data_IF_378535730981
#
_entry.id   IF_378535730981
#
_cell.length_a   1.000
_cell.length_b   1.000
_cell.length_c   1.000
_cell.angle_alpha   90.00
_cell.angle_beta   90.00
_cell.angle_gamma   90.00
#
_symmetry.space_group_name_H-M   'P 1'
#
loop_
_entity.id
_entity.type
_entity.pdbx_description
1 polymer ?
#
# COMPACT_ATOMS: atom_id res chain seq x y z
N UNK A 1 -20.07 -13.67 2.52
CA UNK A 1 -18.91 -13.37 2.95
C UNK A 1 -18.90 -12.13 3.74
N UNK A 2 -18.47 -12.01 4.84
CA UNK A 2 -18.77 -10.13 5.79
C UNK A 2 -17.28 -9.90 5.26
N UNK A 3 -17.46 -8.61 5.56
CA UNK A 3 -16.16 -8.12 5.27
C UNK A 3 -15.94 -7.22 6.08
N UNK A 4 -15.12 -7.61 6.99
CA UNK A 4 -15.11 -6.81 8.76
C UNK A 4 -13.54 -5.68 8.42
N UNK A 5 -12.89 -6.06 7.74
CA UNK A 5 -11.14 -5.57 7.84
C UNK A 5 -10.97 -5.33 6.26
N UNK A 6 -10.81 -4.01 5.79
CA UNK A 6 -10.05 -4.03 4.15
C UNK A 6 -8.82 -3.70 4.29
N UNK A 7 -7.60 -3.94 3.63
CA UNK A 7 -6.11 -3.63 3.90
C UNK A 7 -6.26 -3.43 2.51
N UNK A 8 -5.98 -1.76 2.54
CA UNK A 8 -5.58 -0.78 1.94
C UNK A 8 -3.63 -0.78 1.58
N UNK A 9 -2.79 -1.41 0.76
CA UNK A 9 -1.80 -1.26 0.84
C UNK A 9 -1.53 -0.16 -0.26
N UNK A 10 -0.77 1.18 -0.03
CA UNK A 10 -0.43 2.63 -0.04
C UNK A 10 1.17 2.51 -0.67
N UNK A 11 1.83 2.80 -2.23
CA UNK A 11 2.70 3.57 -2.21
C UNK A 11 2.88 5.03 -1.78
N UNK A 12 1.81 5.57 -1.60
CA UNK A 12 1.81 6.97 -1.67
C UNK A 12 1.71 7.99 -3.22
N UNK A 13 1.68 6.97 -4.02
CA UNK A 13 1.82 7.31 -5.56
C UNK A 13 0.52 8.20 -6.11
N UNK A 14 0.35 9.16 -6.95
CA UNK A 14 -0.94 9.82 -7.20
C UNK A 14 -1.89 8.42 -7.66
N UNK A 15 -1.03 7.48 -8.31
CA UNK A 15 -1.82 6.14 -8.94
C UNK A 15 -2.73 5.49 -7.89
N UNK A 16 -2.17 5.80 -6.52
CA UNK A 16 -2.48 4.58 -5.25
C UNK A 16 -3.25 5.06 -4.89
N UNK A 17 -3.07 6.64 -4.55
CA UNK A 17 -4.56 7.31 -4.01
C UNK A 17 -5.70 7.56 -4.55
N UNK A 18 -5.46 7.08 -5.86
CA UNK A 18 -6.93 6.96 -6.67
C UNK A 18 -8.05 5.84 -6.67
N UNK A 19 -7.22 4.97 -5.72
CA UNK A 19 -7.87 3.68 -5.00
C UNK A 19 -8.70 4.02 -3.60
N UNK A 20 -8.35 5.63 -3.21
CA UNK A 20 -8.91 6.09 -2.25
C UNK A 20 -10.94 5.84 -1.65
N UNK A 21 -11.03 6.68 -3.11
CA UNK A 21 -12.80 6.37 -2.95
C UNK A 21 -13.37 4.94 -2.85
N UNK A 22 -12.60 3.73 -3.87
CA UNK A 22 -13.11 2.79 -3.75
C UNK A 22 -13.03 2.39 -2.03
N UNK A 23 -11.97 2.37 -1.30
CA UNK A 23 -11.87 2.14 -0.34
C UNK A 23 -12.99 2.36 0.92
N UNK A 24 -13.36 4.10 0.79
CA UNK A 24 -14.21 4.55 1.43
C UNK A 24 -15.51 3.94 1.18
N UNK A 25 -15.96 4.08 -0.27
CA UNK A 25 -17.25 3.45 -0.83
C UNK A 25 -17.60 2.29 -0.01
N UNK A 26 -15.84 1.42 -0.27
CA UNK A 26 -16.26 -0.18 0.45
C UNK A 26 -16.49 -0.41 2.16
N UNK A 27 -15.55 0.29 2.88
CA UNK A 27 -15.47 0.56 4.32
C UNK A 27 -17.13 1.14 4.72
N UNK A 28 -17.69 1.96 3.60
CA UNK A 28 -18.84 2.62 4.20
C UNK A 28 -19.95 1.43 3.94
N UNK A 29 -19.97 0.95 3.55
CA UNK A 29 -20.93 -0.20 2.73
C UNK A 29 -20.73 -1.38 3.72
N UNK A 30 -19.62 -1.83 3.91
CA UNK A 30 -19.61 -2.77 4.64
C UNK A 30 -19.79 -2.53 6.44
N UNK A 31 -19.61 -1.39 6.73
CA UNK A 31 -19.24 -0.76 8.09
C UNK A 31 -17.84 -1.62 8.31
N UNK A 32 -16.85 -1.31 7.63
CA UNK A 32 -15.84 -2.29 8.09
C UNK A 32 -14.59 -1.45 8.33
N UNK A 33 -13.38 -1.84 9.22
CA UNK A 33 -12.26 -1.15 9.27
C UNK A 33 -11.54 -0.88 8.30
N UNK A 34 -10.70 0.19 8.21
CA UNK A 34 -9.65 0.07 7.08
C UNK A 34 -8.40 -0.01 7.81
N UNK A 35 -7.67 -0.69 7.35
CA UNK A 35 -6.16 -0.86 7.88
C UNK A 35 -5.21 -0.33 6.37
N UNK A 36 -4.56 0.87 6.85
CA UNK A 36 -3.73 1.52 5.59
C UNK A 36 -2.12 1.14 5.65
N UNK A 37 -1.85 0.50 4.66
CA UNK A 37 -0.10 -0.02 4.56
C UNK A 37 0.32 0.44 3.92
N UNK A 38 1.70 0.85 4.25
CA UNK A 38 2.86 1.72 3.15
C UNK A 38 3.74 0.52 4.00
N UNK A 39 4.54 0.40 2.44
CA UNK A 39 5.42 -0.65 2.58
C UNK A 39 6.76 0.35 2.17
N UNK A 40 8.02 0.39 3.22
CA UNK A 40 9.08 1.14 3.03
C UNK A 40 10.19 0.10 2.13
N UNK A 41 10.63 0.21 1.21
CA UNK A 41 11.85 -0.56 0.42
C UNK A 41 13.26 -0.54 1.80
N UNK A 42 13.19 -2.08 1.82
CA UNK A 42 14.58 -2.08 2.79
C UNK A 42 15.61 -1.56 2.05
N UNK A 43 16.35 -0.79 2.43
CA UNK A 43 17.71 -0.12 1.78
C UNK A 43 19.24 -0.50 1.74
N UNK A 44 18.75 -1.10 3.17
CA UNK A 44 19.85 -2.04 3.68
C UNK A 44 20.31 -3.01 2.81
N UNK A 45 19.12 -3.72 2.06
CA UNK A 45 19.42 -4.74 1.82
C UNK A 45 19.99 -4.58 -0.05
N UNK A 46 19.86 -3.30 -0.66
CA UNK A 46 19.91 -2.69 -1.67
C UNK A 46 21.21 -2.31 -1.68
N UNK A 47 21.54 -1.38 -0.97
CA UNK A 47 23.26 -0.80 -0.81
C UNK A 47 23.82 -1.84 0.18
N UNK A 48 23.65 -2.58 1.36
CA UNK A 48 24.91 -3.69 1.81
C UNK A 48 25.95 -3.97 1.96
N UNK A 49 25.56 -4.28 -0.05
CA UNK A 49 27.09 -4.99 -0.40
C UNK A 49 27.94 -3.76 -1.01
N UNK A 50 27.35 -2.67 -0.80
CA UNK A 50 28.55 -1.80 -1.14
C UNK A 50 28.98 -0.50 0.45
N UNK A 51 30.06 0.01 0.38
CA UNK A 51 30.59 0.73 1.43
C UNK A 51 30.47 1.92 1.54
N UNK A 52 29.41 2.54 0.68
CA UNK A 52 29.00 3.71 0.47
C UNK A 52 27.01 3.36 -0.62
N UNK A 53 26.41 4.31 0.05
CA UNK A 53 26.54 5.13 1.59
C UNK A 53 26.27 4.14 2.72
N UNK A 54 26.83 4.83 3.54
CA UNK A 54 27.63 3.92 5.16
C UNK A 54 25.94 3.51 5.97
N UNK A 55 25.91 2.29 6.07
CA UNK A 55 24.64 1.68 7.23
C UNK A 55 24.41 3.02 8.03
N UNK A 56 24.55 3.78 8.65
CA UNK A 56 24.37 4.59 9.30
C UNK A 56 23.49 5.83 8.50
N UNK A 57 23.89 6.15 7.32
CA UNK A 57 23.11 7.38 6.70
C UNK A 57 22.23 6.52 6.16
N UNK A 58 22.04 5.15 5.83
CA UNK A 58 21.30 4.53 4.99
C UNK A 58 20.33 4.23 5.91
N UNK A 59 20.47 4.59 7.34
CA UNK A 59 19.49 4.25 8.71
C UNK A 59 18.36 5.51 9.04
N UNK A 60 19.33 6.36 8.94
CA UNK A 60 18.88 8.03 8.92
C UNK A 60 17.94 8.34 7.86
N UNK A 61 18.52 7.71 6.33
CA UNK A 61 17.54 8.28 5.26
C UNK A 61 16.08 7.73 5.47
N UNK A 62 16.01 6.04 5.85
CA UNK A 62 15.02 5.13 6.57
C UNK A 62 14.12 5.81 7.14
N UNK A 63 14.83 5.91 8.17
CA UNK A 63 13.71 6.80 9.36
C UNK A 63 13.15 8.17 9.02
N UNK A 64 13.97 9.12 8.15
CA UNK A 64 13.25 10.15 7.89
C UNK A 64 11.62 10.09 6.65
N UNK A 65 11.96 8.59 6.11
CA UNK A 65 11.33 8.18 4.63
C UNK A 65 9.84 7.96 6.05
N UNK A 66 9.74 7.02 6.87
CA UNK A 66 9.05 6.24 7.62
C UNK A 66 8.23 7.56 8.09
N UNK A 67 9.11 8.79 8.48
CA UNK A 67 8.14 9.60 9.47
C UNK A 67 7.60 10.99 8.61
N UNK A 68 8.26 10.59 7.29
CA UNK A 68 7.76 11.53 6.32
C UNK A 68 5.85 10.94 5.26
N UNK A 69 6.07 9.52 5.33
CA UNK A 69 5.64 8.51 5.02
C UNK A 69 4.28 8.72 5.78
N UNK A 70 4.43 8.48 7.67
CA UNK A 70 3.46 8.66 8.48
C UNK A 70 2.60 10.10 8.29
N UNK A 71 3.40 10.93 8.29
CA UNK A 71 2.78 12.37 8.19
C UNK A 71 1.90 12.42 6.73
N UNK A 72 2.71 11.84 5.91
CA UNK A 72 1.36 11.77 4.40
C UNK A 72 0.17 10.85 4.51
N UNK A 73 0.04 9.41 5.13
CA UNK A 73 -0.71 8.64 5.32
C UNK A 73 -1.61 9.14 6.64
N UNK A 74 -1.70 10.15 7.24
CA UNK A 74 -2.68 11.18 7.98
C UNK A 74 -3.23 12.15 7.51
N UNK A 75 -2.27 12.79 6.05
CA UNK A 75 -3.20 13.44 5.39
C UNK A 75 -4.68 12.68 4.23
N UNK A 76 -3.87 11.62 3.97
CA UNK A 76 -4.75 10.61 3.23
C UNK A 76 -5.84 10.38 3.95
N UNK A 77 -5.77 9.47 5.30
CA UNK A 77 -7.14 9.42 6.21
C UNK A 77 -7.67 10.71 6.83
N UNK A 78 -7.38 11.86 6.59
CA UNK A 78 -8.08 12.67 6.63
C UNK A 78 -8.87 13.54 5.86
N UNK A 79 -8.34 13.62 4.42
CA UNK A 79 -9.06 14.13 3.24
C UNK A 79 -9.48 12.87 2.43
N UNK A 80 -9.04 11.71 2.04
CA UNK A 80 -10.10 10.79 1.30
C UNK A 80 -10.70 9.66 2.13
N UNK A 81 -10.60 9.30 3.59
CA UNK A 81 -11.01 8.60 4.37
C UNK A 81 -11.94 9.20 5.02
N UNK A 82 -12.75 9.95 4.79
CA UNK A 82 -13.62 10.48 6.26
C UNK A 82 -15.00 9.67 6.59
N UNK A 83 -15.80 8.65 5.36
CA UNK A 83 -16.69 8.28 5.39
C UNK A 83 -16.31 7.05 6.54
N UNK A 84 -15.18 6.97 6.48
CA UNK A 84 -14.90 5.30 7.05
C UNK A 84 -14.95 5.24 8.61
N UNK A 85 -15.81 3.80 8.99
CA UNK A 85 -15.79 3.89 10.75
C UNK A 85 -14.87 4.20 11.47
N UNK A 86 -13.82 3.28 10.91
CA UNK A 86 -12.55 3.08 11.64
C UNK A 86 -11.19 2.49 10.64
N UNK A 87 -10.07 3.98 11.13
CA UNK A 87 -8.70 3.42 10.09
C UNK A 87 -7.74 3.55 10.87
N UNK A 88 -6.97 2.56 11.07
CA UNK A 88 -5.68 2.17 11.25
C UNK A 88 -4.71 2.47 10.33
N UNK A 89 -3.48 2.69 10.52
CA UNK A 89 -2.44 3.18 10.35
C UNK A 89 -1.08 1.72 10.47
N UNK A 90 -0.66 1.34 9.02
CA UNK A 90 0.60 0.66 9.37
C UNK A 90 1.26 0.18 8.40
N UNK A 91 2.83 1.22 9.05
CA UNK A 91 4.01 1.48 8.57
C UNK A 91 4.84 0.15 8.73
N UNK A 92 5.74 -0.65 7.30
CA UNK A 92 6.46 -1.75 7.56
C UNK A 92 7.82 -1.50 6.53
N UNK A 93 8.99 -2.26 7.06
CA UNK A 93 9.92 -2.49 6.05
C UNK A 93 10.04 -3.88 5.60
N UNK A 94 10.65 -3.85 4.04
CA UNK A 94 10.33 -4.94 3.10
C UNK A 94 10.15 -4.87 2.01
N UNK A 95 10.13 -6.19 1.39
CA UNK A 95 9.66 -6.59 0.14
C UNK A 95 7.91 -6.28 -0.26
N UNK A 96 7.20 -5.06 -0.74
CA UNK A 96 5.73 -5.04 -1.09
C UNK A 96 4.82 -5.82 -0.79
N UNK A 97 5.42 -7.28 -1.82
CA UNK A 97 3.91 -8.18 -2.02
C UNK A 97 4.18 -9.28 -0.80
N UNK A 98 5.43 -8.92 -0.29
CA UNK A 98 5.47 -10.43 1.02
C UNK A 98 5.22 -9.78 2.04
N UNK A 99 4.92 -8.56 1.98
CA UNK A 99 4.44 -7.93 3.87
C UNK A 99 3.15 -7.32 3.44
N UNK A 100 2.69 -7.35 1.93
CA UNK A 100 1.11 -7.16 1.91
C UNK A 100 0.50 -8.34 2.38
N UNK A 101 1.07 -10.02 1.69
CA UNK A 101 0.53 -10.86 1.51
C UNK A 101 0.59 -11.32 3.86
N UNK A 102 1.52 -10.81 4.29
CA UNK A 102 1.77 -11.11 5.63
C UNK A 102 0.68 -10.18 6.47
N UNK A 103 0.34 -9.15 6.09
CA UNK A 103 -0.36 -8.37 6.62
C UNK A 103 -1.49 -8.45 6.76
N UNK A 104 -2.09 -8.98 5.57
CA UNK A 104 -3.65 -10.21 4.77
C UNK A 104 -4.27 -11.20 6.26
N UNK A 105 -2.72 -11.83 6.77
CA UNK A 105 -2.86 -12.68 7.94
C UNK A 105 -2.80 -12.04 9.03
N UNK A 106 -2.04 -11.16 9.46
CA UNK A 106 -1.76 -10.62 10.67
C UNK A 106 -2.87 -9.87 11.01
N UNK A 107 -3.62 -8.72 10.27
CA UNK A 107 -4.62 -8.25 10.08
C UNK A 107 -5.92 -8.64 10.41
N UNK A 108 -6.14 -10.40 9.54
CA UNK A 108 -7.30 -10.98 9.27
C UNK A 108 -8.13 -10.20 8.62
N UNK A 109 -7.83 -9.70 7.46
CA UNK A 109 -7.99 -9.11 6.28
C UNK A 109 -8.87 -9.99 5.69
N UNK A 110 -10.49 -9.18 5.38
CA UNK A 110 -11.43 -10.00 4.28
C UNK A 110 -11.16 -9.95 3.34
N UNK A 111 -10.51 -8.38 2.55
CA UNK A 111 -10.63 -7.95 1.15
C UNK A 111 -9.02 -6.63 1.48
N UNK A 112 -8.45 -7.50 -0.02
CA UNK A 112 -7.54 -6.72 -0.56
C UNK A 112 -7.46 -5.08 -1.24
N UNK A 113 -7.64 -4.06 -1.48
CA UNK A 113 -8.03 -3.28 -2.15
C UNK A 113 -6.39 -2.61 -3.08
N UNK A 114 -6.14 -2.59 -3.85
CA UNK A 114 -4.59 -2.54 -4.88
C UNK A 114 -5.19 -1.63 -5.84
N UNK A 115 -4.70 -0.85 -6.50
CA UNK A 115 -4.37 -0.48 -7.80
C UNK A 115 -3.36 -1.38 -8.62
N UNK A 116 -3.74 -1.37 -10.11
CA UNK A 116 -3.26 -2.19 -10.86
C UNK A 116 -1.97 -1.90 -11.48
N UNK A 117 -1.41 -0.41 -11.18
CA UNK A 117 -0.20 0.46 -11.29
C UNK A 117 0.39 1.13 -10.25
N UNK A 118 1.14 1.09 -9.79
CA UNK A 118 1.74 1.83 -8.72
C UNK A 118 2.63 3.04 -9.48
N UNK A 119 3.83 3.61 -8.09
CA UNK A 119 4.58 4.35 -8.46
C UNK A 119 5.54 4.49 -10.13
N UNK A 120 6.46 2.90 -10.33
CA UNK A 120 7.03 2.75 -11.15
C UNK A 120 6.55 2.80 -12.57
N UNK A 121 4.61 3.34 -12.35
CA UNK A 121 4.33 3.64 -13.99
C UNK A 121 3.75 5.05 -14.23
N UNK A 122 4.27 6.00 -13.11
CA UNK A 122 3.42 7.21 -13.37
C UNK A 122 4.08 7.52 -14.56
N UNK A 123 5.09 7.68 -14.80
CA UNK A 123 5.81 8.12 -16.70
C UNK A 123 6.04 7.59 -17.53
N UNK A 124 4.95 6.37 -17.13
CA UNK A 124 4.72 5.33 -18.62
C UNK A 124 3.74 5.84 -19.37
N UNK A 125 3.65 5.42 -20.74
CA UNK A 125 2.47 5.08 -21.40
C UNK A 125 1.29 4.49 -20.74
N UNK A 126 0.23 5.10 -20.73
CA UNK A 126 -1.10 4.94 -20.65
C UNK A 126 -1.31 3.55 -20.98
N UNK A 127 -1.01 3.00 -22.12
CA UNK A 127 -1.14 1.91 -23.13
C UNK A 127 -0.68 0.86 -22.49
N UNK A 128 0.46 0.97 -21.70
CA UNK A 128 0.96 -0.51 -21.44
C UNK A 128 -0.23 -1.26 -20.68
N UNK A 129 -0.61 -2.14 -21.19
CA UNK A 129 -1.71 -3.21 -20.27
C UNK A 129 -0.77 -4.11 -19.59
N UNK A 130 0.11 -4.12 -19.14
CA UNK A 130 1.01 -5.06 -17.96
C UNK A 130 0.57 -4.40 -16.62
N UNK A 131 -0.06 -5.14 -15.62
CA UNK A 131 0.06 -4.36 -14.31
C UNK A 131 1.41 -4.57 -13.23
N UNK A 132 1.34 -3.56 -12.66
CA UNK A 132 2.57 -3.55 -11.59
C UNK A 132 2.98 -4.96 -10.81
N UNK A 133 4.49 -5.01 -10.83
CA UNK A 133 4.35 -6.67 -10.69
C UNK A 133 4.05 -7.27 -9.31
N UNK A 134 4.02 -6.15 -7.90
CA UNK A 134 3.02 -5.84 -6.78
C UNK A 134 2.22 -6.46 -6.82
N UNK A 135 0.90 -6.06 -7.87
CA UNK A 135 -0.24 -6.55 -8.04
C UNK A 135 -0.50 -7.53 -8.61
N UNK A 136 0.96 -8.03 -9.65
CA UNK A 136 0.57 -9.27 -10.25
C UNK A 136 0.68 -10.52 -8.73
N UNK A 137 1.82 -10.19 -7.85
CA UNK A 137 2.39 -10.94 -6.80
C UNK A 137 0.99 -11.30 -5.81
N UNK A 138 0.65 -10.15 -5.30
CA UNK A 138 -0.54 -10.11 -4.80
C UNK A 138 -1.90 -10.79 -5.26
N UNK A 139 -2.28 -10.95 -6.50
CA UNK A 139 -3.50 -11.22 -6.98
C UNK A 139 -2.95 -13.14 -6.91
N UNK A 140 -1.82 -13.49 -7.44
CA UNK A 140 -1.46 -14.71 -7.35
C UNK A 140 -1.89 -15.71 -6.49
N UNK A 141 -1.01 -14.82 -5.15
CA UNK A 141 -0.98 -15.33 -3.46
C UNK A 141 -1.86 -15.08 -2.14
N UNK A 142 -3.03 -14.19 -2.85
CA UNK A 142 -3.88 -13.91 -2.11
C UNK A 142 -5.18 -14.74 -1.91
N UNK A 143 -4.74 -15.17 -0.22
CA UNK A 143 -6.26 -15.94 0.57
C UNK A 143 -6.96 -15.19 0.66
N UNK A 144 -7.19 -13.94 0.46
CA UNK A 144 -8.69 -13.22 -0.11
C UNK A 144 -8.84 -12.45 -1.10
N UNK A 145 -10.15 -12.09 -1.65
CA UNK A 145 -10.59 -11.50 -2.61
C UNK A 145 -9.62 -10.19 -2.68
N UNK A 146 -9.00 -9.54 -3.91
CA UNK A 146 -8.53 -8.58 -4.26
C UNK A 146 -9.33 -8.08 -5.41
N UNK A 147 -9.80 -6.29 -4.49
CA UNK A 147 -10.75 -5.09 -5.54
C UNK A 147 -9.27 -4.70 -5.92
N UNK A 148 -9.10 -4.94 -7.69
CA UNK A 148 -8.06 -4.11 -8.43
C UNK A 148 -8.62 -2.83 -9.50
N UNK A 149 -8.02 -1.93 -8.92
CA UNK A 149 -8.67 -0.41 -9.16
C UNK A 149 -7.69 -0.26 -10.54
N UNK A 150 -7.80 0.41 -11.69
CA UNK A 150 -7.40 0.72 -12.49
C UNK A 150 -7.13 2.31 -12.59
N UNK A 151 -5.71 2.82 -12.01
CA UNK A 151 -5.75 4.07 -12.13
C UNK A 151 -6.16 5.27 -13.49
N UNK A 152 -6.36 4.62 -14.30
CA UNK A 152 -6.37 5.08 -15.82
C UNK A 152 -7.64 5.45 -16.48
N UNK A 153 -8.63 4.53 -15.46
CA UNK A 153 -9.76 4.19 -16.28
C UNK A 153 -11.14 5.20 -15.00
#
# INVERSE_FOLDING_TARGET
MEVHTILWPTDLSKNSIKAAKHVESLAEKYQAKVVLLYVAVDLMTHFGAYSYPTPEHVKHFQDWEMQHAKKQLETVCAKELKACPKIEMRLVQGDAAAEILKAVKKEKADMVVLTSHGRGTEELDQKSADFGSVAKKVMANSSVPVHLVNPFK
#
